data_IF_526653939557
#
_entry.id   IF_526653939557
#
_cell.length_a   1.000
_cell.length_b   1.000
_cell.length_c   1.000
_cell.angle_alpha   90.00
_cell.angle_beta   90.00
_cell.angle_gamma   90.00
#
_symmetry.space_group_name_H-M   'P 1'
#
loop_
_entity.id
_entity.type
_entity.pdbx_description
1 polymer ?
#
# COMPACT_ATOMS: atom_id res chain seq x y z
N UNK A 1 -49.31 15.86 27.37
CA UNK A 1 -48.56 17.04 25.98
C UNK A 1 -47.38 16.18 25.57
N UNK A 2 -47.70 15.78 24.46
CA UNK A 2 -46.76 14.85 23.16
C UNK A 2 -45.65 14.44 23.55
N UNK A 3 -45.13 13.33 23.75
CA UNK A 3 -45.21 12.08 22.60
C UNK A 3 -44.48 12.24 21.68
N UNK A 4 -43.70 11.77 21.66
CA UNK A 4 -42.75 11.18 20.25
C UNK A 4 -41.59 10.76 20.64
N UNK A 5 -41.38 9.48 20.10
CA UNK A 5 -41.68 8.41 19.49
C UNK A 5 -41.12 8.02 18.43
N UNK A 6 -39.68 6.92 18.32
CA UNK A 6 -38.93 6.25 17.95
C UNK A 6 -39.68 5.99 16.19
N UNK A 7 -38.66 5.82 15.51
CA UNK A 7 -39.05 4.34 15.10
C UNK A 7 -37.81 3.77 14.44
N UNK A 8 -38.04 2.27 15.23
CA UNK A 8 -36.77 1.21 14.88
C UNK A 8 -37.34 0.94 13.44
N UNK A 9 -36.21 0.60 12.54
CA UNK A 9 -36.42 -0.26 11.41
C UNK A 9 -35.23 -1.49 11.35
N UNK A 10 -35.48 -2.54 11.93
CA UNK A 10 -35.99 -3.90 10.63
C UNK A 10 -35.19 -4.55 10.00
N UNK A 11 -34.83 -5.99 10.30
CA UNK A 11 -34.19 -6.98 9.01
C UNK A 11 -34.67 -6.66 7.64
N UNK A 12 -33.20 -7.39 6.99
CA UNK A 12 -33.56 -8.36 6.06
C UNK A 12 -32.38 -8.92 5.71
N UNK A 13 -32.08 -10.31 6.02
CA UNK A 13 -31.46 -10.85 5.29
C UNK A 13 -32.18 -11.52 4.29
N UNK A 14 -30.94 -11.99 3.08
CA UNK A 14 -31.65 -13.30 2.70
C UNK A 14 -30.73 -14.21 2.45
N UNK A 15 -31.33 -15.94 2.43
CA UNK A 15 -30.52 -16.97 2.40
C UNK A 15 -30.10 -17.30 1.14
N UNK A 16 -29.56 -18.17 1.44
CA UNK A 16 -28.75 -19.36 0.43
C UNK A 16 -29.21 -19.96 -0.58
N UNK A 17 -28.90 -20.44 -1.96
CA UNK A 17 -29.24 -21.52 -2.43
C UNK A 17 -29.77 -21.12 -3.94
N UNK A 18 -28.78 -22.21 -4.40
CA UNK A 18 -30.00 -22.41 -6.46
C UNK A 18 -28.76 -22.34 -7.42
N UNK A 19 -27.87 -23.41 -7.62
CA UNK A 19 -27.32 -24.49 -8.13
C UNK A 19 -28.53 -25.53 -8.17
N UNK A 20 -28.99 -25.89 -9.01
CA UNK A 20 -28.02 -27.04 -10.20
C UNK A 20 -28.54 -26.18 -11.72
N UNK A 21 -27.93 -26.98 -12.48
CA UNK A 21 -28.57 -27.07 -14.13
C UNK A 21 -29.60 -27.84 -14.90
N UNK A 22 -29.77 -27.97 -16.09
CA UNK A 22 -29.88 -28.73 -17.22
C UNK A 22 -29.90 -27.93 -18.51
N UNK A 23 -29.16 -29.09 -19.37
CA UNK A 23 -29.08 -29.96 -20.34
C UNK A 23 -30.31 -30.11 -20.85
N UNK A 24 -30.02 -29.99 -22.21
CA UNK A 24 -30.89 -30.47 -23.75
C UNK A 24 -30.34 -29.74 -24.62
N UNK A 25 -28.68 -30.71 -25.92
CA UNK A 25 -29.25 -31.88 -25.90
C UNK A 25 -30.57 -31.98 -26.93
N UNK A 26 -30.11 -32.96 -28.17
CA UNK A 26 -31.39 -32.41 -29.03
C UNK A 26 -30.60 -32.41 -30.21
N UNK A 27 -30.00 -33.31 -31.46
CA UNK A 27 -29.63 -34.54 -31.57
C UNK A 27 -30.50 -34.60 -32.78
N UNK A 28 -30.12 -35.30 -33.55
CA UNK A 28 -30.38 -35.96 -35.21
C UNK A 28 -29.66 -34.93 -36.59
N UNK A 29 -28.65 -35.97 -37.31
CA UNK A 29 -28.16 -36.66 -37.54
C UNK A 29 -28.86 -37.04 -39.26
N UNK A 30 -28.23 -37.64 -39.69
CA UNK A 30 -28.38 -38.49 -41.25
C UNK A 30 -27.77 -37.80 -42.91
N UNK A 31 -26.99 -37.70 -43.33
CA UNK A 31 -26.50 -39.33 -43.75
C UNK A 31 -25.47 -38.71 -44.91
N UNK A 32 -24.55 -39.73 -44.70
CA UNK A 32 -24.49 -40.97 -45.76
C UNK A 32 -24.59 -40.26 -47.16
N UNK A 33 -24.00 -40.97 -48.27
CA UNK A 33 -22.35 -41.82 -48.29
C UNK A 33 -22.43 -41.76 -49.66
N UNK A 34 -21.22 -42.39 -50.57
CA UNK A 34 -21.23 -42.59 -51.91
C UNK A 34 -20.62 -41.91 -52.63
N UNK A 35 -19.62 -41.84 -53.05
CA UNK A 35 -18.67 -43.22 -53.92
C UNK A 35 -18.88 -43.23 -55.15
N UNK A 36 -17.97 -43.52 -56.62
CA UNK A 36 -18.79 -44.51 -57.77
C UNK A 36 -19.63 -43.47 -58.52
N UNK A 37 -18.78 -43.63 -60.05
CA UNK A 37 -18.07 -44.75 -61.12
C UNK A 37 -18.56 -44.01 -62.26
N UNK A 38 -17.51 -43.91 -62.79
CA UNK A 38 -16.93 -44.84 -64.01
C UNK A 38 -17.96 -45.02 -65.57
N UNK A 39 -17.43 -44.87 -66.45
CA UNK A 39 -18.29 -45.34 -67.74
C UNK A 39 -17.90 -44.43 -69.00
N UNK A 40 -17.35 -44.80 -69.56
CA UNK A 40 -17.01 -44.77 -71.07
C UNK A 40 -18.51 -44.84 -71.72
N UNK A 41 -18.47 -44.79 -73.35
CA UNK A 41 -17.55 -45.30 -74.22
C UNK A 41 -18.01 -44.43 -75.70
N UNK A 42 -16.76 -45.00 -76.03
CA UNK A 42 -16.50 -45.79 -77.47
C UNK A 42 -15.77 -44.97 -78.94
N UNK A 43 -14.98 -45.55 -79.03
CA UNK A 43 -13.93 -45.40 -80.18
C UNK A 43 -15.00 -45.71 -81.86
N UNK A 44 -14.19 -44.96 -82.64
CA UNK A 44 -13.94 -45.36 -84.14
C UNK A 44 -12.80 -44.88 -84.75
N UNK A 45 -12.10 -45.73 -84.82
CA UNK A 45 -10.65 -45.88 -85.85
C UNK A 45 -11.22 -45.99 -87.30
N UNK A 46 -10.05 -45.36 -87.78
CA UNK A 46 -9.42 -45.95 -88.80
C UNK A 46 -8.90 -45.16 -89.48
N UNK A 47 -7.32 -45.77 -89.95
CA UNK A 47 -6.26 -45.10 -90.54
C UNK A 47 -6.19 -44.95 -92.44
N UNK A 48 -5.93 -44.21 -93.28
CA UNK A 48 -4.35 -44.67 -93.73
C UNK A 48 -3.50 -43.40 -94.21
N UNK A 49 -2.06 -43.54 -93.86
CA UNK A 49 -1.05 -43.47 -95.06
C UNK A 49 -0.87 -41.78 -95.04
N UNK A 50 0.51 -41.59 -95.42
CA UNK A 50 0.82 -40.64 -95.55
C UNK A 50 0.89 -41.11 -97.15
N UNK A 51 1.07 -39.63 -97.61
CA UNK A 51 2.39 -39.43 -98.82
C UNK A 51 3.22 -38.41 -98.37
N UNK A 52 3.93 -38.30 -98.67
CA UNK A 52 5.63 -37.98 -99.23
C UNK A 52 5.27 -37.70 -100.00
N UNK A 53 6.09 -35.95 -100.67
CA UNK A 53 6.64 -34.73 -101.61
C UNK A 53 5.96 -34.00 -101.23
N UNK A 54 6.47 -32.28 -101.33
CA UNK A 54 8.15 -32.28 -102.26
C UNK A 54 8.06 -30.67 -101.44
N UNK A 55 9.94 -30.84 -101.98
CA UNK A 55 10.36 -29.31 -101.42
C UNK A 55 9.84 -28.06 -102.28
N UNK A 56 9.52 -27.16 -101.74
CA UNK A 56 10.49 -25.65 -102.52
C UNK A 56 9.84 -24.41 -100.88
N UNK A 57 10.95 -23.93 -100.74
CA UNK A 57 10.99 -22.65 -99.87
C UNK A 57 9.95 -21.56 -99.45
N UNK A 58 9.60 -22.40 -98.40
CA UNK A 58 8.39 -21.43 -97.32
C UNK A 58 9.23 -19.62 -97.18
N UNK A 59 10.43 -19.83 -97.11
CA UNK A 59 11.45 -18.74 -96.17
C UNK A 59 10.68 -17.49 -97.71
N UNK A 60 10.95 -17.65 -98.93
CA UNK A 60 10.63 -16.32 -99.70
C UNK A 60 9.76 -16.18 -100.44
N UNK A 61 8.53 -17.41 -100.24
CA UNK A 61 7.36 -16.87 -100.36
C UNK A 61 6.71 -15.32 -98.77
N UNK A 62 7.22 -16.09 -97.57
CA UNK A 62 6.74 -14.43 -96.26
C UNK A 62 7.83 -13.33 -96.72
N UNK A 63 8.79 -13.46 -97.17
CA UNK A 63 9.49 -12.10 -97.94
C UNK A 63 9.26 -12.10 -99.48
N UNK A 64 7.84 -12.46 -100.09
CA UNK A 64 7.91 -11.49 -100.98
C UNK A 64 6.48 -11.52 -100.62
N UNK A 65 5.69 -12.15 -99.48
CA UNK A 65 4.33 -11.29 -99.34
C UNK A 65 4.65 -10.24 -98.71
N UNK A 66 5.85 -9.61 -97.80
CA UNK A 66 5.59 -8.55 -96.79
C UNK A 66 6.45 -7.13 -98.06
N UNK A 67 6.90 -7.49 -99.66
CA UNK A 67 7.01 -6.46 -100.15
C UNK A 67 6.22 -6.38 -101.58
N UNK A 68 5.71 -4.64 -102.46
CA UNK A 68 6.50 -3.82 -101.91
C UNK A 68 5.60 -3.30 -100.83
N UNK A 69 6.59 -2.26 -99.53
CA UNK A 69 5.60 -1.30 -98.62
C UNK A 69 5.17 -0.34 -99.23
N UNK A 70 3.44 -0.77 -99.23
CA UNK A 70 2.97 0.70 -99.64
C UNK A 70 2.42 1.51 -98.30
N UNK A 71 4.04 2.28 -98.10
CA UNK A 71 3.79 2.94 -96.74
C UNK A 71 2.74 4.12 -96.93
N UNK A 72 1.48 3.82 -96.86
CA UNK A 72 0.76 5.35 -96.75
C UNK A 72 0.50 6.30 -95.61
N UNK A 73 0.94 7.22 -95.78
CA UNK A 73 1.19 8.21 -94.76
C UNK A 73 0.05 7.72 -93.55
N UNK A 74 -1.14 7.08 -93.22
CA UNK A 74 -1.61 6.44 -92.21
C UNK A 74 -0.74 5.10 -91.43
N UNK A 75 -0.55 4.48 -92.57
CA UNK A 75 0.34 3.47 -91.74
C UNK A 75 1.61 3.96 -90.75
N UNK A 76 2.19 5.07 -91.20
CA UNK A 76 3.37 5.73 -90.22
C UNK A 76 2.93 6.47 -89.54
N UNK A 77 1.94 6.40 -89.32
CA UNK A 77 0.95 7.49 -88.20
C UNK A 77 0.68 6.36 -87.55
N UNK A 78 -0.12 5.05 -87.72
CA UNK A 78 -0.34 3.70 -86.89
C UNK A 78 1.04 3.64 -86.16
N UNK A 79 2.02 3.24 -86.96
CA UNK A 79 3.49 2.56 -86.53
C UNK A 79 4.14 3.91 -85.58
N UNK A 80 4.13 5.27 -85.82
CA UNK A 80 4.54 6.04 -84.44
C UNK A 80 3.56 6.22 -83.50
N UNK A 81 2.58 5.67 -83.51
CA UNK A 81 1.31 5.33 -82.60
C UNK A 81 1.97 4.76 -81.37
N UNK A 82 2.21 3.30 -82.27
CA UNK A 82 1.84 1.84 -81.58
C UNK A 82 3.39 1.86 -80.98
N UNK A 83 4.81 2.87 -81.76
CA UNK A 83 6.05 3.27 -80.71
C UNK A 83 5.57 3.91 -80.09
N UNK A 84 4.94 4.96 -80.52
CA UNK A 84 5.00 5.89 -78.76
C UNK A 84 4.40 5.09 -77.74
N UNK A 85 3.32 4.28 -77.75
CA UNK A 85 2.72 3.72 -76.97
C UNK A 85 3.26 2.76 -76.64
N UNK A 86 4.19 1.89 -76.89
CA UNK A 86 5.02 1.10 -76.78
C UNK A 86 6.72 1.65 -75.80
N UNK A 87 6.94 2.77 -75.81
CA UNK A 87 7.75 3.56 -75.70
C UNK A 87 7.13 4.23 -74.41
N UNK A 88 6.04 4.78 -74.52
CA UNK A 88 5.16 4.96 -73.33
C UNK A 88 5.19 3.99 -72.07
N UNK A 89 4.60 2.93 -72.52
CA UNK A 89 4.26 1.35 -71.62
C UNK A 89 5.98 0.86 -71.17
N UNK A 90 6.85 0.92 -71.89
CA UNK A 90 8.28 0.86 -71.07
C UNK A 90 8.51 1.48 -70.47
N UNK A 91 7.97 3.15 -71.12
CA UNK A 91 8.58 3.92 -69.53
C UNK A 91 8.13 4.40 -68.04
N UNK A 92 6.51 3.41 -68.27
CA UNK A 92 5.53 3.41 -67.13
C UNK A 92 6.00 1.94 -66.86
N UNK A 93 5.65 1.23 -67.14
CA UNK A 93 6.66 -0.09 -66.45
C UNK A 93 8.08 -0.29 -66.29
N UNK A 94 9.10 0.74 -66.59
CA UNK A 94 10.40 0.99 -66.56
C UNK A 94 9.78 1.55 -65.14
N UNK A 95 9.79 2.85 -64.65
CA UNK A 95 9.16 3.67 -63.72
C UNK A 95 8.23 2.94 -62.61
N UNK A 96 7.64 2.43 -62.76
CA UNK A 96 6.76 1.03 -62.15
C UNK A 96 8.40 0.19 -61.46
N UNK A 97 8.73 -0.36 -62.00
CA UNK A 97 9.77 -1.39 -61.64
C UNK A 97 11.07 -0.20 -60.90
N UNK A 98 11.38 0.73 -61.37
CA UNK A 98 12.61 1.59 -60.62
C UNK A 98 12.43 1.76 -59.51
N UNK A 99 11.23 1.49 -58.99
CA UNK A 99 11.36 1.50 -57.22
C UNK A 99 12.64 0.31 -57.24
N UNK A 100 13.69 1.39 -57.30
CA UNK A 100 14.72 -0.15 -56.82
C UNK A 100 15.46 0.23 -55.50
N UNK A 101 15.04 0.98 -54.97
CA UNK A 101 15.47 1.50 -53.40
C UNK A 101 14.45 0.47 -52.18
N UNK A 102 13.91 -0.19 -52.88
CA UNK A 102 12.96 -1.25 -51.70
C UNK A 102 12.73 -3.05 -51.90
N UNK A 103 14.04 -3.72 -52.50
CA UNK A 103 13.94 -5.10 -52.69
C UNK A 103 15.44 -5.25 -52.35
N UNK A 104 16.03 -4.93 -51.38
CA UNK A 104 17.34 -4.65 -50.56
C UNK A 104 17.08 -4.37 -49.24
N UNK A 105 15.88 -3.81 -49.18
CA UNK A 105 15.82 -2.87 -47.52
C UNK A 105 14.90 -3.42 -46.74
N UNK A 106 14.15 -4.72 -47.33
CA UNK A 106 12.94 -4.95 -46.67
C UNK A 106 13.65 -6.29 -45.46
N UNK A 107 14.81 -6.82 -45.54
CA UNK A 107 15.45 -7.72 -44.49
C UNK A 107 15.99 -6.82 -43.63
N UNK A 108 16.70 -5.97 -43.88
CA UNK A 108 17.94 -4.87 -43.39
C UNK A 108 16.80 -3.91 -42.56
N UNK A 109 15.81 -3.64 -43.14
CA UNK A 109 14.73 -2.49 -42.35
C UNK A 109 14.15 -3.51 -40.88
N UNK A 110 13.78 -4.84 -41.53
CA UNK A 110 13.43 -5.71 -40.40
C UNK A 110 13.77 -5.90 -39.06
N UNK A 111 15.39 -6.01 -39.61
CA UNK A 111 16.42 -6.37 -38.63
C UNK A 111 16.48 -5.14 -38.05
N UNK A 112 16.85 -4.10 -38.71
CA UNK A 112 16.86 -2.47 -38.25
C UNK A 112 15.89 -2.13 -36.49
N UNK A 113 14.19 -2.56 -37.51
CA UNK A 113 13.42 -2.57 -36.40
C UNK A 113 13.60 -2.95 -35.79
N UNK A 114 13.52 -4.08 -35.66
CA UNK A 114 13.67 -5.35 -34.22
C UNK A 114 14.71 -4.88 -33.42
N UNK A 115 16.18 -4.16 -33.90
CA UNK A 115 17.40 -4.04 -33.48
C UNK A 115 16.82 -2.74 -32.49
N UNK A 116 16.47 -2.04 -33.22
CA UNK A 116 15.57 -1.00 -32.51
C UNK A 116 14.68 -1.16 -31.31
N UNK A 117 13.63 -2.34 -31.45
CA UNK A 117 12.37 -2.66 -30.46
C UNK A 117 13.11 -3.26 -29.50
N UNK A 118 14.76 -4.30 -29.69
CA UNK A 118 15.20 -4.85 -28.73
C UNK A 118 15.80 -3.89 -27.73
N UNK A 119 16.31 -2.88 -28.38
CA UNK A 119 16.73 -1.74 -27.70
C UNK A 119 16.12 -0.86 -26.65
N UNK A 120 14.58 -0.97 -27.42
CA UNK A 120 13.56 -0.51 -26.73
C UNK A 120 13.09 -1.17 -25.81
N UNK A 121 13.06 -2.35 -25.55
CA UNK A 121 12.55 -3.10 -25.32
C UNK A 121 14.08 -3.67 -23.52
N UNK A 122 15.00 -3.26 -24.30
CA UNK A 122 15.90 -3.34 -23.07
C UNK A 122 16.27 -2.04 -22.24
N UNK A 123 16.16 -1.37 -22.71
CA UNK A 123 15.61 0.35 -22.03
C UNK A 123 14.37 0.50 -20.80
N UNK A 124 13.36 -0.12 -21.55
CA UNK A 124 11.97 -0.15 -20.60
C UNK A 124 12.19 -1.37 -19.75
N UNK A 125 13.35 -2.45 -19.65
CA UNK A 125 13.26 -3.18 -19.08
C UNK A 125 14.17 -2.59 -17.85
N UNK A 126 15.12 -1.93 -18.30
CA UNK A 126 15.89 -1.35 -17.58
C UNK A 126 15.27 -0.10 -16.60
N UNK A 127 14.66 0.82 -17.50
CA UNK A 127 13.67 1.62 -16.70
C UNK A 127 12.41 1.34 -15.20
N UNK A 128 12.43 -0.11 -16.14
CA UNK A 128 11.26 -0.79 -14.92
C UNK A 128 12.03 -1.16 -13.48
N UNK A 129 12.98 -1.90 -13.87
CA UNK A 129 14.03 -2.40 -12.59
C UNK A 129 14.54 -1.10 -12.23
N UNK A 130 14.88 0.33 -12.15
CA UNK A 130 15.05 1.03 -11.62
C UNK A 130 14.10 1.70 -10.70
N UNK A 131 12.61 1.89 -11.21
CA UNK A 131 11.59 2.38 -10.53
C UNK A 131 10.85 0.84 -9.78
N UNK A 132 11.71 0.00 -10.08
CA UNK A 132 10.97 -0.93 -8.77
C UNK A 132 12.06 -0.88 -7.86
N UNK A 133 13.51 -0.97 -8.13
CA UNK A 133 14.45 -0.73 -7.09
C UNK A 133 14.16 1.00 -6.22
N UNK A 134 13.94 1.66 -6.73
CA UNK A 134 13.31 3.59 -6.41
C UNK A 134 12.32 2.84 -5.33
N UNK A 135 11.35 2.28 -6.11
CA UNK A 135 10.00 2.23 -5.04
C UNK A 135 10.14 1.88 -3.90
N UNK A 136 11.14 0.29 -3.86
CA UNK A 136 11.55 -0.18 -2.55
C UNK A 136 12.37 0.32 -1.72
N UNK A 137 13.03 1.35 -2.50
CA UNK A 137 14.08 1.94 -1.16
C UNK A 137 12.84 3.08 -0.71
N UNK A 138 12.15 3.37 -1.60
CA UNK A 138 11.21 4.40 -0.54
C UNK A 138 10.08 3.79 0.82
N UNK A 139 9.47 2.76 0.21
CA UNK A 139 8.85 2.40 1.48
C UNK A 139 9.58 1.64 2.10
N UNK A 140 10.96 1.48 2.20
CA UNK A 140 12.37 0.89 3.16
C UNK A 140 12.23 1.81 4.21
N UNK A 141 12.74 3.48 3.70
CA UNK A 141 13.08 4.18 4.26
C UNK A 141 11.24 4.80 5.25
N UNK A 142 10.48 4.58 4.02
CA UNK A 142 9.14 5.63 4.61
C UNK A 142 8.87 4.76 6.15
N UNK A 143 8.87 3.07 5.88
CA UNK A 143 8.77 2.53 7.21
C UNK A 143 10.07 2.40 7.95
N UNK A 144 11.19 2.78 8.02
CA UNK A 144 12.12 3.35 8.72
C UNK A 144 11.99 4.58 9.86
N UNK A 145 11.10 5.34 8.94
CA UNK A 145 10.99 6.68 9.34
C UNK A 145 9.78 6.57 10.39
N UNK A 146 8.74 6.04 10.38
CA UNK A 146 7.42 5.80 10.59
C UNK A 146 8.03 5.21 11.98
N UNK A 147 8.74 3.85 12.41
CA UNK A 147 9.25 3.03 13.33
C UNK A 147 10.08 4.12 14.09
N UNK A 148 10.69 4.79 13.53
CA UNK A 148 11.78 5.71 14.52
C UNK A 148 10.96 6.55 15.02
N UNK A 149 9.87 7.27 14.74
CA UNK A 149 9.16 8.36 15.12
C UNK A 149 7.79 7.40 16.25
N UNK A 150 7.56 6.47 15.87
CA UNK A 150 6.91 5.56 17.32
C UNK A 150 7.86 5.18 18.40
N UNK A 151 8.84 5.00 18.27
CA UNK A 151 10.09 5.33 18.90
C UNK A 151 10.24 6.16 19.89
N UNK A 152 10.03 7.55 18.78
CA UNK A 152 10.88 8.44 20.04
C UNK A 152 9.20 8.63 20.90
N UNK A 153 7.65 8.56 19.95
CA UNK A 153 7.03 8.82 20.71
C UNK A 153 6.69 8.20 22.02
N UNK A 154 7.38 6.85 22.30
CA UNK A 154 7.31 5.92 23.46
C UNK A 154 8.52 6.69 24.35
N UNK A 155 9.28 6.81 23.76
CA UNK A 155 10.41 7.26 25.01
C UNK A 155 9.93 8.78 25.50
N UNK A 156 9.23 9.76 24.55
CA UNK A 156 9.02 10.76 25.09
C UNK A 156 7.71 10.62 25.95
N UNK A 157 6.44 9.60 25.63
CA UNK A 157 5.90 9.54 26.96
C UNK A 157 6.27 8.54 28.45
N UNK A 158 7.50 8.15 28.23
CA UNK A 158 8.11 7.10 29.43
C UNK A 158 8.93 8.03 29.68
N UNK A 159 9.71 8.95 29.24
CA UNK A 159 10.28 10.51 29.92
C UNK A 159 8.75 11.49 30.53
N UNK A 160 7.79 11.66 29.90
CA UNK A 160 6.68 12.48 30.26
C UNK A 160 6.05 11.65 31.41
N UNK A 161 6.34 10.26 31.64
CA UNK A 161 5.41 9.59 32.80
C UNK A 161 6.67 10.20 34.38
N UNK A 162 7.87 9.35 34.05
CA UNK A 162 9.06 9.94 34.66
C UNK A 162 9.14 11.40 35.57
N UNK A 163 9.32 12.13 34.18
CA UNK A 163 8.81 13.89 34.51
C UNK A 163 7.57 14.16 35.51
N UNK A 164 6.66 13.28 35.28
CA UNK A 164 5.67 14.36 35.80
C UNK A 164 4.51 14.90 34.86
N UNK A 165 4.75 14.72 33.38
CA UNK A 165 3.92 15.63 32.74
C UNK A 165 3.10 14.64 32.12
N UNK A 166 3.47 13.81 31.65
CA UNK A 166 1.91 12.61 31.21
C UNK A 166 1.67 11.91 32.02
N UNK A 167 0.13 11.57 31.93
CA UNK A 167 -0.75 10.49 33.29
C UNK A 167 0.09 9.30 33.12
N UNK A 168 -0.22 9.03 34.19
CA UNK A 168 0.09 7.15 34.88
C UNK A 168 -0.62 6.52 35.05
N UNK A 169 -1.01 4.74 34.51
CA UNK A 169 -1.97 4.08 34.77
C UNK A 169 -1.39 2.43 35.03
N UNK A 170 -1.38 1.80 36.07
CA UNK A 170 -0.84 0.76 36.45
C UNK A 170 -1.77 0.22 37.53
N UNK A 171 -1.76 -1.26 38.19
CA UNK A 171 -1.70 -2.11 39.27
C UNK A 171 -1.30 -0.64 40.62
N UNK A 172 -2.03 -0.92 42.00
CA UNK A 172 -1.37 -0.22 42.34
C UNK A 172 -2.45 0.17 43.75
N UNK A 173 -1.98 0.71 44.75
CA UNK A 173 -3.24 1.42 45.63
C UNK A 173 -3.59 2.63 45.82
N UNK A 174 -4.46 2.65 46.16
CA UNK A 174 -5.02 4.03 47.31
C UNK A 174 -5.13 4.08 48.85
N UNK A 175 -4.19 5.14 49.08
CA UNK A 175 -3.85 5.02 50.41
C UNK A 175 -5.33 6.59 51.06
N UNK A 176 -5.95 5.92 51.82
CA UNK A 176 -6.39 7.41 52.27
C UNK A 176 -6.27 7.75 53.81
N UNK A 177 -6.18 8.77 54.24
CA UNK A 177 -5.83 9.22 55.41
C UNK A 177 -6.40 10.01 56.14
N UNK A 178 -7.53 10.14 57.09
CA UNK A 178 -8.71 10.64 57.67
C UNK A 178 -8.19 11.15 58.84
N UNK A 179 -7.91 12.37 59.48
CA UNK A 179 -7.59 13.13 60.39
C UNK A 179 -8.24 13.85 61.07
N UNK A 180 -9.58 13.44 61.80
CA UNK A 180 -10.28 14.42 62.48
C UNK A 180 -9.74 15.52 63.46
N UNK A 181 -8.87 15.09 63.75
CA UNK A 181 -8.37 15.82 64.99
C UNK A 181 -6.93 16.67 64.45
N UNK A 182 -6.86 16.61 63.19
CA UNK A 182 -5.86 17.70 62.65
C UNK A 182 -4.02 17.47 62.73
N UNK A 183 -3.93 16.62 63.35
CA UNK A 183 -2.34 15.91 64.09
C UNK A 183 -1.72 15.60 62.61
N UNK A 184 -1.94 15.12 61.68
CA UNK A 184 -1.24 14.82 60.82
C UNK A 184 -0.09 16.57 59.84
N UNK A 185 0.72 15.83 60.34
CA UNK A 185 1.74 17.27 59.76
C UNK A 185 2.38 16.75 58.28
N UNK A 186 3.21 17.88 58.06
CA UNK A 186 3.76 17.66 56.56
C UNK A 186 5.21 16.88 56.59
N UNK A 187 5.42 16.27 58.06
CA UNK A 187 6.46 14.96 57.60
C UNK A 187 6.08 13.66 57.80
N UNK A 188 4.58 13.61 58.49
CA UNK A 188 4.23 12.52 58.57
C UNK A 188 3.82 11.92 56.65
N UNK A 189 3.57 13.21 56.08
CA UNK A 189 2.78 12.95 55.10
C UNK A 189 4.39 12.74 53.80
N UNK A 190 5.36 13.47 54.24
CA UNK A 190 6.94 12.93 53.75
C UNK A 190 6.76 11.71 54.36
N UNK A 191 6.98 11.30 55.12
CA UNK A 191 7.39 10.23 55.81
C UNK A 191 6.79 8.84 54.67
N UNK A 192 5.73 9.40 54.75
CA UNK A 192 4.87 8.24 53.68
C UNK A 192 5.15 7.77 52.60
N UNK A 193 5.15 8.91 51.68
CA UNK A 193 5.68 9.18 50.69
C UNK A 193 7.27 7.95 50.55
N UNK A 194 8.04 8.69 51.43
CA UNK A 194 9.29 8.16 51.17
C UNK A 194 9.48 6.62 51.28
N UNK A 195 8.17 6.35 52.01
CA UNK A 195 8.27 4.30 52.25
C UNK A 195 7.23 4.09 51.28
N UNK A 196 6.50 4.71 50.41
CA UNK A 196 6.21 4.31 48.84
C UNK A 196 6.96 4.16 48.22
N UNK A 197 8.44 5.50 47.65
CA UNK A 197 9.32 5.39 47.18
C UNK A 197 9.81 4.33 47.36
N UNK A 198 10.89 3.51 48.30
CA UNK A 198 11.23 2.94 49.01
C UNK A 198 10.66 1.26 48.30
N UNK A 199 9.33 1.36 48.82
CA UNK A 199 8.51 -0.11 48.15
C UNK A 199 8.33 -0.32 46.42
N UNK A 200 9.15 1.32 45.79
CA UNK A 200 8.84 0.64 44.36
C UNK A 200 7.61 1.48 43.51
N UNK A 201 6.77 2.04 43.91
CA UNK A 201 6.00 3.45 43.84
C UNK A 201 6.20 4.05 42.24
N UNK A 202 6.08 3.68 41.31
CA UNK A 202 6.15 4.43 39.79
C UNK A 202 5.48 5.92 39.77
N UNK A 203 4.59 5.97 39.71
CA UNK A 203 4.07 7.35 39.94
C UNK A 203 2.50 7.67 41.28
N UNK A 204 2.96 8.71 41.46
CA UNK A 204 2.02 9.39 43.14
C UNK A 204 1.48 10.52 42.98
N UNK A 205 0.38 10.50 43.15
CA UNK A 205 -0.16 11.98 42.98
C UNK A 205 -1.15 11.71 44.83
N UNK A 206 -1.11 12.77 45.26
CA UNK A 206 -1.72 13.54 46.70
C UNK A 206 -2.77 14.26 46.16
N UNK A 207 -3.90 13.92 46.43
CA UNK A 207 -5.15 14.66 46.02
C UNK A 207 -4.81 15.47 44.57
N UNK A 208 -4.74 16.20 44.13
CA UNK A 208 -4.67 17.14 43.03
C UNK A 208 -3.32 17.63 42.38
N UNK A 209 -2.21 16.89 43.67
CA UNK A 209 -0.84 17.36 43.02
C UNK A 209 -0.69 16.00 42.89
N UNK A 210 0.66 16.05 41.51
CA UNK A 210 1.82 15.07 41.00
C UNK A 210 2.46 15.10 41.66
N UNK A 211 3.40 13.89 42.58
CA UNK A 211 4.41 14.15 43.22
C UNK A 211 5.51 13.56 41.75
N UNK A 212 6.62 14.63 41.64
CA UNK A 212 7.94 14.70 41.67
C UNK A 212 8.86 14.33 42.28
N UNK A 213 10.00 14.48 41.79
CA UNK A 213 11.60 14.90 42.56
C UNK A 213 11.83 16.10 43.50
N UNK A 214 11.13 16.95 42.83
CA UNK A 214 11.15 17.82 43.53
C UNK A 214 10.00 18.58 44.44
N UNK A 215 9.23 17.90 44.78
CA UNK A 215 7.70 17.87 45.52
C UNK A 215 8.49 18.04 46.38
N UNK A 216 7.64 18.74 47.13
CA UNK A 216 8.17 19.32 48.98
C UNK A 216 6.65 19.68 49.95
N UNK A 217 6.87 19.50 50.94
CA UNK A 217 5.89 19.56 52.10
C UNK A 217 6.17 20.62 53.18
N UNK A 218 4.77 21.64 53.26
CA UNK A 218 5.06 22.80 54.83
C UNK A 218 3.54 22.62 55.24
N UNK A 219 3.80 22.98 56.58
CA UNK A 219 2.59 22.63 57.50
C UNK A 219 2.14 24.41 56.69
N UNK A 220 0.58 23.93 56.99
CA UNK A 220 -0.83 24.97 57.07
C UNK A 220 -0.57 25.24 58.37
N UNK A 221 -0.28 26.34 59.18
CA UNK A 221 -0.94 26.47 60.46
C UNK A 221 -2.00 27.49 60.36
N UNK A 222 -2.87 27.78 59.61
CA UNK A 222 -4.01 28.49 59.17
C UNK A 222 -4.88 27.73 59.49
N UNK A 223 -4.66 26.55 58.58
CA UNK A 223 -5.91 25.79 58.04
C UNK A 223 -5.99 24.07 58.63
N UNK A 224 -4.77 24.08 59.47
CA UNK A 224 -5.08 22.60 59.86
C UNK A 224 -4.77 21.30 59.00
N UNK A 225 -4.30 21.81 57.54
CA UNK A 225 -4.08 21.71 56.27
C UNK A 225 -2.48 21.08 56.44
N UNK A 226 -2.04 20.39 55.21
CA UNK A 226 -0.74 20.54 54.34
C UNK A 226 -0.39 21.36 53.20
N UNK A 227 0.50 21.83 52.54
CA UNK A 227 1.06 22.38 51.65
C UNK A 227 1.86 21.44 50.66
N UNK A 228 1.66 20.84 49.51
CA UNK A 228 2.36 20.13 48.86
C UNK A 228 2.19 20.57 47.51
N UNK A 229 3.33 21.50 47.14
CA UNK A 229 4.32 21.45 46.11
C UNK A 229 3.58 23.19 45.78
N UNK A 230 3.39 23.90 46.81
CA UNK A 230 2.44 25.24 46.80
C UNK A 230 1.45 25.14 46.69
N UNK A 231 0.61 24.43 46.80
CA UNK A 231 -0.67 23.83 46.69
C UNK A 231 -1.58 23.27 48.26
N UNK A 232 -2.37 24.32 48.39
CA UNK A 232 -3.28 23.72 49.88
C UNK A 232 -3.81 22.18 49.47
N UNK A 233 -3.48 21.83 50.48
CA UNK A 233 -4.21 20.41 50.41
C UNK A 233 -5.18 19.90 52.00
N UNK A 234 -6.14 19.40 51.52
CA UNK A 234 -6.93 19.13 52.87
C UNK A 234 -6.55 17.80 52.80
N UNK A 235 -7.49 17.28 53.87
CA UNK A 235 -8.01 16.03 54.70
C UNK A 235 -9.35 15.74 54.16
N UNK A 236 -9.32 14.30 53.17
CA UNK A 236 -8.50 13.48 53.31
C UNK A 236 -7.27 13.62 52.86
N UNK A 237 -5.70 12.90 53.23
CA UNK A 237 -5.13 13.06 52.08
C UNK A 237 -5.01 11.59 50.98
N UNK A 238 -5.52 11.83 50.21
CA UNK A 238 -5.07 10.72 49.21
C UNK A 238 -4.40 10.53 48.50
N UNK A 239 -3.29 9.42 48.51
CA UNK A 239 -2.65 8.59 47.91
C UNK A 239 -2.70 7.99 47.11
N UNK A 240 -2.76 8.19 45.66
CA UNK A 240 -3.53 7.68 44.52
C UNK A 240 -1.85 6.97 43.87
N UNK A 241 -1.70 5.89 43.89
CA UNK A 241 -0.22 5.19 43.50
C UNK A 241 -0.23 4.32 42.29
N UNK A 242 0.75 4.63 41.33
CA UNK A 242 1.01 3.15 40.38
C UNK A 242 2.24 2.17 41.16
N UNK A 243 2.36 1.52 40.82
CA UNK A 243 3.56 0.38 41.39
C UNK A 243 2.60 -0.98 42.25
N UNK A 244 3.70 -2.00 42.16
CA UNK A 244 3.01 -3.19 42.66
C UNK A 244 2.55 -3.50 43.76
N UNK A 245 1.38 -3.64 43.99
CA UNK A 245 0.34 -3.89 45.52
C UNK A 245 1.42 -4.52 46.57
N UNK A 246 1.78 -5.54 46.13
CA UNK A 246 2.24 -6.80 47.14
C UNK A 246 3.77 -6.31 47.40
N UNK A 247 3.84 -5.45 46.83
CA UNK A 247 5.38 -4.47 47.69
C UNK A 247 4.95 -3.23 48.75
N UNK A 248 3.97 -2.37 48.17
CA UNK A 248 3.37 -1.05 48.42
C UNK A 248 2.81 -1.40 49.69
N UNK A 249 1.64 -2.67 50.20
CA UNK A 249 0.96 -2.38 51.22
C UNK A 249 1.66 -2.92 52.55
N UNK A 250 2.75 -4.34 52.33
CA UNK A 250 3.42 -4.69 53.19
C UNK A 250 4.37 -3.65 53.82
N UNK A 251 4.66 -2.49 52.71
CA UNK A 251 5.95 -2.10 53.26
C UNK A 251 4.80 -0.89 53.89
N UNK A 252 4.12 -0.28 54.08
CA UNK A 252 2.94 0.94 55.00
C UNK A 252 2.38 0.11 56.08
N UNK A 253 2.73 -1.05 56.14
CA UNK A 253 2.30 -2.33 57.26
C UNK A 253 3.28 -2.25 58.11
N UNK A 254 4.79 -2.21 58.16
CA UNK A 254 5.75 -2.32 58.43
C UNK A 254 5.60 -2.03 60.16
N UNK A 255 5.69 -3.13 61.53
CA UNK A 255 5.59 -2.71 62.74
C UNK A 255 6.92 -1.06 62.73
N UNK A 256 5.92 -0.25 63.42
CA UNK A 256 6.33 0.93 63.57
C UNK A 256 6.98 1.97 62.21
N UNK A 257 5.77 1.42 61.09
CA UNK A 257 5.78 2.42 60.13
C UNK A 257 4.53 2.65 59.85
N UNK A 258 4.22 3.55 58.84
CA UNK A 258 3.86 5.05 58.44
C UNK A 258 2.01 4.52 59.09
N UNK A 259 1.55 3.58 58.91
CA UNK A 259 -0.01 3.07 59.22
C UNK A 259 -0.02 3.17 60.33
N UNK A 260 0.91 2.50 61.61
CA UNK A 260 1.02 2.76 62.76
C UNK A 260 1.47 3.90 63.05
N UNK A 261 2.38 4.67 62.76
CA UNK A 261 2.84 6.29 63.40
C UNK A 261 1.39 6.86 62.76
N UNK A 262 1.10 6.92 61.45
CA UNK A 262 -0.52 7.64 61.82
C UNK A 262 -1.65 7.44 63.15
N UNK A 263 -1.91 6.11 63.11
CA UNK A 263 -2.73 5.29 64.33
C UNK A 263 -2.26 6.16 65.49
N UNK A 264 -0.95 6.37 66.13
CA UNK A 264 -0.67 6.61 66.93
C UNK A 264 -0.83 8.60 67.26
N UNK A 265 -0.81 9.04 66.01
CA UNK A 265 -1.51 10.38 66.04
C UNK A 265 -3.09 10.83 66.25
N UNK A 266 -3.88 9.67 66.09
CA UNK A 266 -5.66 9.26 65.78
C UNK A 266 -6.06 9.68 64.44
N UNK A 267 -4.95 9.21 63.41
CA UNK A 267 -5.55 9.53 62.17
C UNK A 267 -5.59 8.35 61.79
N UNK A 268 -6.67 8.10 60.62
CA UNK A 268 -7.09 6.47 60.31
C UNK A 268 -6.81 6.23 59.22
N UNK A 269 -6.10 5.41 58.68
CA UNK A 269 -5.24 4.78 57.81
C UNK A 269 -5.92 3.66 56.77
N UNK A 270 -6.22 4.08 55.58
CA UNK A 270 -7.19 2.88 54.94
C UNK A 270 -6.16 2.55 53.24
N UNK A 271 -6.12 1.31 52.76
CA UNK A 271 -5.26 1.21 51.92
C UNK A 271 -6.31 0.07 50.47
N UNK A 272 -6.36 0.78 49.78
CA UNK A 272 -6.96 -0.10 49.09
C UNK A 272 -6.33 -0.38 47.97
N UNK A 273 -6.18 -1.86 47.70
CA UNK A 273 -5.69 -2.39 46.33
C UNK A 273 -6.61 -2.25 44.83
N UNK A 274 -6.07 -1.88 44.16
CA UNK A 274 -6.28 -1.60 42.76
C UNK A 274 -5.90 -2.32 41.39
N UNK A 275 -6.38 -3.16 40.48
CA UNK A 275 -5.53 -3.62 39.54
C UNK A 275 -5.06 -2.25 38.44
N UNK A 276 -6.30 -1.41 38.31
CA UNK A 276 -6.09 -0.23 37.39
C UNK A 276 -6.13 0.73 38.29
N UNK A 277 -5.30 1.79 38.86
CA UNK A 277 -4.78 2.80 39.16
C UNK A 277 -4.98 3.83 38.44
N UNK A 278 -5.64 5.35 38.13
CA UNK A 278 -4.78 5.95 37.36
C UNK A 278 -4.46 7.17 37.94
N UNK A 279 -3.17 7.84 37.69
CA UNK A 279 -2.58 8.83 38.02
C UNK A 279 -2.73 10.07 37.10
N UNK A 280 -3.76 10.69 37.61
CA UNK A 280 -4.00 11.72 36.40
C UNK A 280 -3.61 13.28 36.31
N UNK A 281 -3.04 13.59 37.49
CA UNK A 281 -2.92 14.84 38.08
C UNK A 281 -1.22 14.92 37.25
N UNK A 282 -1.04 16.08 36.64
CA UNK A 282 0.27 16.59 36.39
C UNK A 282 1.40 17.41 36.83
N UNK A 283 2.45 17.72 36.75
CA UNK A 283 3.48 18.11 36.86
C UNK A 283 3.61 19.34 36.02
N UNK A 284 3.61 20.61 36.45
CA UNK A 284 3.76 21.89 35.63
C UNK A 284 5.31 22.16 35.74
N UNK A 285 5.82 21.93 34.91
CA UNK A 285 7.68 22.23 34.88
C UNK A 285 7.43 23.68 34.40
N UNK A 286 8.44 24.65 35.46
CA UNK A 286 9.63 25.40 35.51
C UNK A 286 10.18 25.56 34.25
N UNK A 287 9.94 27.06 33.75
CA UNK A 287 10.48 26.96 32.95
C UNK A 287 12.18 27.34 32.87
N UNK A 288 12.97 26.88 32.36
CA UNK A 288 14.31 27.11 32.50
C UNK A 288 15.40 27.96 31.80
N UNK A 289 15.90 28.94 33.08
CA UNK A 289 16.49 30.73 32.95
C UNK A 289 17.90 29.74 32.17
N UNK A 290 18.62 29.24 32.94
CA UNK A 290 20.11 28.59 32.74
C UNK A 290 20.12 28.01 31.25
N UNK A 291 19.30 26.73 32.18
CA UNK A 291 19.75 24.97 31.74
C UNK A 291 18.41 25.31 29.88
N UNK A 292 19.47 24.47 29.46
CA UNK A 292 18.85 23.89 27.74
C UNK A 292 18.86 22.80 27.87
N UNK A 293 18.09 21.53 26.56
CA UNK A 293 18.48 20.89 26.62
C UNK A 293 19.23 20.64 25.65
N UNK A 294 20.74 19.67 25.94
CA UNK A 294 21.58 19.20 24.62
C UNK A 294 20.62 19.07 23.51
N UNK A 295 21.06 19.59 22.38
CA UNK A 295 21.22 18.86 20.75
C UNK A 295 21.46 17.77 20.00
N UNK A 296 20.28 17.16 19.95
CA UNK A 296 20.61 15.94 19.79
C UNK A 296 21.26 15.52 18.60
#
# INVERSE_FOLDING_TARGET
>A
MSEEKEPREREAEPRAAGEPGSAAEGAEAAATEEASGAGEPSAVAAVPREPVRLPSDGRTRLMAALWPPRVSRGQLVVALLLFALGLALAIQVRSTNDHSELRGARQEDLVRILDELDGKQQRLQSEKTQLEQSLAQLENSSNQAKEAQEQTRKKAAELGVLAGTEQATGPGIVLTIDDPQGQVKADMLLDTLQELRAAGAEAIQINDVRVVAGTYFTDNSSENGVRIDGKDVSQPFRFTVVGNPQDLTPALNIPGGVVRSLENHQAQATIVQQQKVLVDALATPKPLQYGKPAAK
#
